data_IF_259714648129
#
_entry.id   IF_259714648129
#
_cell.length_a   1.000
_cell.length_b   1.000
_cell.length_c   1.000
_cell.angle_alpha   90.00
_cell.angle_beta   90.00
_cell.angle_gamma   90.00
#
_symmetry.space_group_name_H-M   'P 1'
#
loop_
_entity.id
_entity.type
_entity.pdbx_description
1 polymer ?
#
# COMPACT_ATOMS: atom_id res chain seq x y z
N UNK A 1 -20.29 -10.82 -27.85
CA UNK A 1 -20.66 -9.76 -27.07
C UNK A 1 -20.41 -10.20 -25.86
N UNK A 2 -19.47 -8.67 -24.99
CA UNK A 2 -19.46 -8.62 -23.84
C UNK A 2 -18.59 -9.48 -22.95
N UNK A 3 -16.99 -8.96 -23.21
CA UNK A 3 -16.23 -8.79 -21.91
C UNK A 3 -16.76 -8.55 -20.75
N UNK A 4 -16.24 -9.20 -19.59
CA UNK A 4 -15.92 -8.61 -18.00
C UNK A 4 -14.63 -8.83 -17.37
N UNK A 5 -14.26 -7.35 -17.67
CA UNK A 5 -12.56 -7.51 -17.07
C UNK A 5 -12.88 -8.00 -15.84
N UNK A 6 -11.84 -8.56 -14.85
CA UNK A 6 -11.46 -8.18 -13.96
C UNK A 6 -11.16 -6.81 -13.08
N UNK A 7 -11.70 -6.08 -13.10
CA UNK A 7 -11.17 -4.49 -12.10
C UNK A 7 -11.07 -4.70 -10.78
N UNK A 8 -9.03 -5.13 -10.44
CA UNK A 8 -8.33 -5.43 -9.47
C UNK A 8 -8.79 -3.83 -8.76
N UNK A 9 -9.42 -3.73 -7.69
CA UNK A 9 -9.32 -2.47 -7.03
C UNK A 9 -8.60 -2.49 -6.34
N UNK A 10 -7.00 -2.07 -6.12
CA UNK A 10 -6.19 -2.05 -5.10
C UNK A 10 -6.40 -0.41 -4.26
N UNK A 11 -6.86 -1.09 -3.16
CA UNK A 11 -7.21 -0.09 -1.48
C UNK A 11 -5.72 0.96 -2.00
N UNK A 12 -6.80 2.63 -2.16
CA UNK A 12 -6.68 4.00 -2.48
C UNK A 12 -5.83 3.80 -0.63
N UNK A 13 -4.60 4.24 -0.06
CA UNK A 13 -4.29 4.48 0.90
C UNK A 13 -3.93 6.06 0.63
N UNK A 14 -5.06 7.19 1.25
CA UNK A 14 -5.04 8.34 1.53
C UNK A 14 -3.99 8.57 2.65
N UNK A 15 -3.18 9.09 2.48
CA UNK A 15 -1.77 9.82 3.50
C UNK A 15 -2.27 11.16 3.29
N UNK A 16 -2.90 11.94 4.52
CA UNK A 16 -2.96 13.30 4.69
C UNK A 16 -1.89 14.07 4.76
N UNK A 17 -1.73 14.99 3.66
CA UNK A 17 -0.17 15.68 3.95
C UNK A 17 -0.90 16.96 4.85
N UNK A 18 0.07 17.01 6.10
CA UNK A 18 -0.15 18.39 6.81
C UNK A 18 -0.29 19.34 6.67
N UNK A 19 -1.54 20.10 6.71
CA UNK A 19 -1.88 21.80 6.38
C UNK A 19 -0.89 22.30 6.70
N UNK A 20 0.03 23.28 6.01
CA UNK A 20 0.78 24.21 6.46
C UNK A 20 -0.30 25.39 6.23
N UNK A 21 -0.93 26.21 7.17
CA UNK A 21 -1.71 27.45 7.33
C UNK A 21 -1.14 28.66 6.59
N UNK A 22 -1.25 29.45 5.38
CA UNK A 22 -1.14 30.61 4.89
C UNK A 22 -0.53 31.99 5.87
N UNK A 23 0.34 32.34 5.18
CA UNK A 23 0.65 34.17 5.25
C UNK A 23 0.07 34.69 4.45
N UNK A 24 -0.59 36.02 4.98
CA UNK A 24 -1.07 36.57 3.50
C UNK A 24 -0.15 38.31 3.22
N UNK A 25 0.18 37.82 1.61
CA UNK A 25 -0.35 39.65 1.12
C UNK A 25 1.22 39.49 0.18
N UNK A 26 0.79 39.19 -0.80
CA UNK A 26 1.52 39.83 -1.95
C UNK A 26 0.65 39.84 -3.19
N UNK A 27 0.80 41.25 -3.81
CA UNK A 27 0.08 41.91 -5.09
C UNK A 27 0.64 40.87 -6.22
N UNK A 28 0.25 39.94 -6.56
CA UNK A 28 0.47 39.37 -7.82
C UNK A 28 -0.35 40.32 -9.05
N UNK A 29 1.27 40.58 -9.96
CA UNK A 29 0.54 41.61 -11.37
C UNK A 29 -0.05 40.98 -12.09
N UNK A 30 -0.93 41.23 -13.12
CA UNK A 30 -1.50 40.36 -14.28
C UNK A 30 0.28 39.95 -15.38
N UNK A 31 -0.01 39.00 -15.64
CA UNK A 31 0.87 38.67 -16.84
C UNK A 31 1.18 39.04 -18.09
N UNK A 32 2.16 39.53 -18.72
CA UNK A 32 2.10 40.18 -20.25
C UNK A 32 1.74 39.01 -21.07
N UNK A 33 0.70 39.79 -22.18
CA UNK A 33 0.46 38.74 -23.08
C UNK A 33 1.73 38.11 -24.14
N UNK A 34 1.29 37.24 -23.98
CA UNK A 34 1.97 36.35 -25.13
C UNK A 34 1.66 36.63 -26.68
N UNK A 35 2.91 37.16 -27.96
CA UNK A 35 2.51 37.44 -28.89
C UNK A 35 2.40 35.82 -29.53
N UNK A 36 1.87 35.60 -30.08
CA UNK A 36 1.37 34.60 -31.00
C UNK A 36 2.48 34.02 -31.96
N UNK A 37 3.48 33.07 -32.34
CA UNK A 37 3.78 32.85 -32.77
C UNK A 37 3.06 31.22 -34.02
N UNK A 38 3.16 31.37 -35.26
CA UNK A 38 2.11 30.87 -36.46
C UNK A 38 2.66 29.13 -36.12
N UNK A 39 1.60 28.43 -36.16
CA UNK A 39 1.34 27.14 -36.57
C UNK A 39 2.00 26.65 -37.95
N UNK A 40 2.88 25.54 -37.27
CA UNK A 40 2.86 24.64 -38.61
C UNK A 40 1.89 23.63 -38.83
N UNK A 41 1.63 22.69 -39.88
CA UNK A 41 0.44 21.93 -40.16
C UNK A 41 1.39 20.75 -39.67
N UNK A 42 0.43 19.68 -39.68
CA UNK A 42 0.78 18.27 -38.72
C UNK A 42 0.36 17.15 -39.37
N UNK A 43 1.21 16.93 -40.57
CA UNK A 43 0.52 16.12 -41.51
C UNK A 43 1.84 15.48 -42.36
N UNK A 44 3.36 15.18 -41.12
CA UNK A 44 4.43 14.38 -41.63
C UNK A 44 4.82 13.42 -40.47
N UNK A 45 4.38 12.98 -39.09
CA UNK A 45 4.38 12.28 -38.40
C UNK A 45 4.05 11.27 -38.11
N UNK A 46 3.08 10.81 -38.96
CA UNK A 46 2.32 9.37 -39.24
C UNK A 46 2.98 8.11 -40.03
N UNK A 47 3.87 8.03 -40.54
CA UNK A 47 4.22 7.14 -41.54
C UNK A 47 5.44 6.61 -40.99
N UNK A 48 6.32 6.23 -39.53
CA UNK A 48 7.22 5.68 -38.86
C UNK A 48 6.74 4.23 -38.20
N UNK A 49 5.73 4.48 -37.90
CA UNK A 49 5.02 3.06 -36.95
C UNK A 49 4.65 1.92 -37.58
N UNK A 50 4.84 1.50 -38.75
CA UNK A 50 4.09 0.20 -39.09
C UNK A 50 5.78 -0.71 -39.14
N UNK A 51 5.95 -1.16 -38.96
CA UNK A 51 7.03 -2.64 -38.78
C UNK A 51 7.22 -3.56 -37.31
N UNK A 52 6.03 -4.00 -37.00
CA UNK A 52 7.08 -5.44 -36.28
C UNK A 52 5.62 -6.17 -35.95
N UNK A 53 5.38 -7.51 -36.51
CA UNK A 53 4.48 -8.36 -36.04
C UNK A 53 5.31 -9.05 -35.03
N UNK A 54 5.04 -9.47 -34.04
CA UNK A 54 5.52 -11.08 -33.74
C UNK A 54 4.66 -12.37 -33.85
N UNK A 55 5.31 -13.15 -34.67
CA UNK A 55 4.81 -14.52 -34.91
C UNK A 55 4.43 -15.14 -34.14
N UNK A 56 3.65 -15.94 -34.16
CA UNK A 56 3.06 -17.15 -32.73
C UNK A 56 3.42 -18.54 -33.21
N UNK A 57 3.74 -19.21 -32.41
CA UNK A 57 3.53 -20.70 -32.85
C UNK A 57 5.54 -21.65 -32.52
N UNK A 58 5.62 -22.43 -32.04
CA UNK A 58 4.64 -23.88 -30.97
C UNK A 58 5.60 -24.63 -30.89
N UNK A 59 5.56 -25.69 -29.82
CA UNK A 59 5.62 -27.14 -29.64
C UNK A 59 7.01 -27.50 -29.27
N UNK A 60 7.18 -28.24 -28.02
CA UNK A 60 7.28 -29.87 -27.46
C UNK A 60 8.54 -30.27 -27.50
N UNK A 61 8.64 -31.21 -26.57
CA UNK A 61 9.98 -32.43 -26.21
C UNK A 61 11.08 -32.26 -25.11
N UNK A 62 11.32 -33.30 -24.51
CA UNK A 62 11.39 -34.33 -23.85
C UNK A 62 12.40 -34.57 -22.31
N UNK A 63 11.54 -35.83 -22.14
CA UNK A 63 12.13 -36.33 -20.91
C UNK A 63 13.98 -36.65 -21.51
N UNK A 64 14.90 -37.00 -20.70
CA UNK A 64 16.31 -37.55 -20.73
C UNK A 64 16.95 -37.44 -19.45
N UNK A 65 17.58 -38.52 -18.80
CA UNK A 65 18.11 -39.25 -18.22
C UNK A 65 19.28 -39.34 -18.78
N UNK A 66 20.34 -39.11 -18.08
CA UNK A 66 21.85 -39.57 -18.25
C UNK A 66 22.34 -39.44 -17.30
N UNK A 67 22.92 -40.50 -16.31
CA UNK A 67 23.71 -41.40 -16.22
C UNK A 67 25.21 -39.96 -15.24
N UNK A 68 25.01 -40.20 -13.85
CA UNK A 68 26.51 -40.59 -13.42
C UNK A 68 26.88 -41.68 -13.89
N UNK A 69 28.37 -41.58 -13.90
CA UNK A 69 29.94 -41.55 -12.64
C UNK A 69 31.37 -40.83 -12.77
N UNK A 70 31.92 -40.62 -11.78
CA UNK A 70 33.02 -40.73 -11.59
C UNK A 70 34.32 -39.46 -12.15
N UNK A 71 35.03 -38.65 -11.44
CA UNK A 71 35.42 -38.68 -10.66
C UNK A 71 36.76 -37.49 -10.19
N UNK A 72 36.60 -37.45 -8.76
CA UNK A 72 37.82 -36.66 -7.59
C UNK A 72 38.10 -35.49 -8.92
N UNK A 73 39.01 -34.36 -7.78
CA UNK A 73 39.60 -34.40 -6.26
C UNK A 73 39.51 -32.91 -5.65
N UNK A 74 39.43 -32.75 -4.29
CA UNK A 74 40.40 -31.77 -3.34
C UNK A 74 40.31 -30.27 -3.50
N UNK A 75 39.79 -29.44 -2.73
CA UNK A 75 40.10 -28.98 -1.41
C UNK A 75 39.39 -27.61 -1.68
N UNK A 76 38.77 -27.34 -0.05
CA UNK A 76 38.76 -25.55 0.74
C UNK A 76 37.20 -25.52 1.19
N UNK A 77 37.61 -25.74 2.73
CA UNK A 77 36.45 -25.18 3.62
C UNK A 77 35.85 -23.82 3.66
N UNK A 78 35.13 -23.75 2.36
CA UNK A 78 34.32 -22.53 3.03
C UNK A 78 32.78 -22.87 3.44
N UNK A 79 33.23 -22.42 5.24
CA UNK A 79 31.86 -22.06 6.19
C UNK A 79 30.68 -21.95 5.20
N UNK A 80 29.84 -22.16 4.27
CA UNK A 80 29.09 -21.70 3.34
C UNK A 80 27.61 -21.84 4.69
N UNK A 81 27.53 -20.45 5.44
CA UNK A 81 26.71 -20.13 6.22
C UNK A 81 24.78 -19.97 5.61
N UNK A 82 24.71 -21.15 5.80
CA UNK A 82 23.32 -21.99 5.30
C UNK A 82 22.16 -20.47 5.72
N UNK A 83 21.42 -19.70 4.75
CA UNK A 83 21.01 -18.98 5.73
C UNK A 83 19.74 -19.53 6.68
N UNK A 84 19.87 -18.52 7.91
CA UNK A 84 19.13 -18.95 9.32
C UNK A 84 17.53 -19.44 8.83
N UNK A 85 16.92 -20.34 8.84
CA UNK A 85 16.09 -20.80 8.62
C UNK A 85 15.09 -19.68 9.75
N UNK A 86 14.40 -19.40 8.64
CA UNK A 86 13.25 -17.71 8.91
C UNK A 86 12.57 -18.09 10.34
N UNK A 87 12.56 -17.67 11.26
CA UNK A 87 11.85 -18.32 13.11
C UNK A 87 10.40 -18.23 12.23
N UNK A 88 9.91 -19.17 12.28
CA UNK A 88 8.46 -19.19 12.32
C UNK A 88 7.83 -18.62 13.20
N UNK A 89 6.40 -17.88 13.10
CA UNK A 89 5.33 -17.38 13.97
C UNK A 89 5.40 -17.80 15.11
N UNK A 90 6.47 -16.71 15.96
CA UNK A 90 6.34 -17.14 17.91
C UNK A 90 5.12 -16.80 18.45
N UNK A 91 4.83 -17.62 19.22
CA UNK A 91 4.29 -16.95 20.52
C UNK A 91 4.33 -15.73 21.29
N UNK A 92 3.59 -14.60 21.33
CA UNK A 92 4.27 -13.74 22.12
C UNK A 92 2.83 -12.78 23.75
N UNK A 93 3.46 -12.91 24.50
CA UNK A 93 2.31 -12.52 25.51
C UNK A 93 1.41 -11.41 25.26
N UNK A 94 0.13 -10.65 25.50
CA UNK A 94 -1.14 -10.20 24.95
C UNK A 94 -1.18 -8.76 25.99
N UNK A 95 0.10 -8.14 26.25
CA UNK A 95 0.54 -6.79 26.92
C UNK A 95 1.25 -5.77 25.58
N UNK A 96 1.77 -4.28 26.61
CA UNK A 96 2.51 -3.66 25.82
C UNK A 96 3.42 -3.51 25.40
N UNK A 97 4.39 -3.72 24.14
CA UNK A 97 5.45 -4.20 23.90
C UNK A 97 6.62 -3.31 24.17
N UNK A 98 7.24 -3.08 24.81
CA UNK A 98 8.30 -1.98 25.34
C UNK A 98 9.33 -1.75 24.37
N UNK A 99 9.64 -2.75 23.57
CA UNK A 99 10.62 -2.55 22.25
C UNK A 99 9.88 -1.83 21.34
N UNK A 100 10.61 -0.22 20.88
CA UNK A 100 9.85 0.34 19.67
C UNK A 100 9.77 -0.45 18.37
N UNK A 101 11.39 -0.63 18.29
CA UNK A 101 10.95 -1.68 17.16
C UNK A 101 10.15 -2.80 16.84
N UNK A 102 10.21 -3.51 17.86
CA UNK A 102 9.58 -4.75 17.92
C UNK A 102 7.60 -4.38 17.66
N UNK A 103 7.39 -3.43 18.50
CA UNK A 103 6.30 -2.53 18.16
C UNK A 103 5.77 -1.75 17.24
N UNK A 104 6.72 -1.42 16.93
CA UNK A 104 6.57 -0.70 15.17
C UNK A 104 6.13 -1.71 13.95
N UNK A 105 7.03 -2.64 14.25
CA UNK A 105 6.67 -3.69 12.87
C UNK A 105 5.67 -4.28 13.45
N UNK A 106 4.86 -5.02 14.75
CA UNK A 106 4.14 -5.44 15.44
C UNK A 106 2.78 -4.82 14.83
N UNK A 107 2.65 -3.56 14.97
CA UNK A 107 1.54 -2.71 14.73
C UNK A 107 1.12 -2.73 13.69
N UNK A 108 2.60 -2.80 12.16
CA UNK A 108 2.66 -2.56 11.02
C UNK A 108 1.52 -3.86 10.40
N UNK A 109 2.30 -4.72 11.09
CA UNK A 109 1.46 -6.28 10.45
C UNK A 109 0.26 -6.47 10.61
N UNK A 110 -0.30 -6.26 12.20
CA UNK A 110 -1.64 -6.08 13.11
C UNK A 110 -2.41 -5.77 12.30
N UNK A 111 -2.44 -4.08 12.24
CA UNK A 111 -2.89 -3.45 11.55
C UNK A 111 -3.50 -3.71 10.09
N UNK A 112 -1.71 -4.29 9.43
CA UNK A 112 -2.65 -5.02 8.01
C UNK A 112 -3.46 -6.21 8.13
N UNK A 113 -3.41 -6.89 9.25
CA UNK A 113 -4.06 -7.66 9.49
C UNK A 113 -5.76 -7.85 9.84
N UNK A 114 -6.25 -6.54 10.70
CA UNK A 114 -6.81 -6.85 10.96
C UNK A 114 -7.97 -5.76 9.98
N UNK A 115 -7.09 -4.95 9.21
CA UNK A 115 -7.53 -4.40 8.01
C UNK A 115 -8.51 -5.27 7.00
N UNK A 116 -7.72 -6.05 6.82
CA UNK A 116 -7.97 -7.56 6.05
C UNK A 116 -9.37 -8.07 6.05
N UNK A 117 -9.16 -8.46 7.56
CA UNK A 117 -10.26 -9.10 8.20
C UNK A 117 -11.71 -7.86 8.28
N UNK A 118 -11.48 -7.16 8.39
CA UNK A 118 -12.81 -6.03 8.44
C UNK A 118 -13.23 -5.89 7.07
N UNK A 119 -12.34 -6.24 5.81
CA UNK A 119 -12.76 -6.44 4.42
C UNK A 119 -13.35 -7.41 4.12
N UNK A 120 -12.59 -8.39 4.79
CA UNK A 120 -13.54 -10.18 4.45
C UNK A 120 -14.61 -10.02 5.01
N UNK A 121 -14.88 -9.67 6.49
CA UNK A 121 -16.14 -9.52 7.24
C UNK A 121 -17.17 -9.15 6.21
N UNK A 122 -16.76 -7.93 6.14
CA UNK A 122 -17.89 -6.84 5.38
C UNK A 122 -18.81 -7.32 4.29
N UNK A 123 -17.45 -8.07 3.00
CA UNK A 123 -17.92 -8.53 1.90
C UNK A 123 -18.75 -9.59 1.85
N UNK A 124 -18.10 -10.80 2.93
CA UNK A 124 -18.78 -11.85 3.17
C UNK A 124 -19.94 -12.00 3.77
N UNK A 125 -20.43 -10.68 4.36
CA UNK A 125 -21.96 -11.09 5.36
C UNK A 125 -22.57 -10.06 4.97
N UNK A 126 -22.13 -9.17 4.41
CA UNK A 126 -23.05 -7.35 3.65
C UNK A 126 -23.29 -6.96 5.17
N UNK A 127 -22.71 -7.03 5.98
CA UNK A 127 -22.59 -6.01 7.01
C UNK A 127 -21.72 -4.78 7.29
N UNK A 128 -22.63 -3.72 7.71
CA UNK A 128 -21.66 -2.68 7.72
C UNK A 128 -20.30 -2.68 9.20
N UNK A 129 -19.42 -1.98 8.87
CA UNK A 129 -18.23 -2.51 9.47
C UNK A 129 -17.69 -0.76 9.27
N UNK A 130 -17.03 -0.50 10.60
CA UNK A 130 -16.44 1.10 10.89
C UNK A 130 -14.91 0.22 12.18
N UNK A 131 -13.78 0.11 11.15
CA UNK A 131 -12.67 0.39 12.32
C UNK A 131 -11.69 1.48 11.96
N UNK A 132 -11.51 1.75 13.16
CA UNK A 132 -10.15 3.73 13.29
C UNK A 132 -9.32 2.30 14.21
N UNK A 133 -7.63 2.98 13.37
CA UNK A 133 -6.55 2.82 14.31
C UNK A 133 -5.88 3.96 14.42
N UNK A 134 -5.22 4.36 15.37
CA UNK A 134 -4.30 5.50 15.32
C UNK A 134 -2.80 5.13 15.52
N UNK A 135 -1.96 5.62 14.61
CA UNK A 135 -0.80 5.29 15.43
C UNK A 135 0.35 6.34 16.68
N UNK A 136 1.29 5.47 17.03
CA UNK A 136 1.89 6.56 18.12
C UNK A 136 2.24 7.82 17.51
N UNK A 137 2.15 8.20 16.13
CA UNK A 137 2.65 9.32 15.29
C UNK A 137 1.30 10.15 15.10
N UNK A 138 0.32 9.53 15.75
CA UNK A 138 -1.43 10.09 15.22
C UNK A 138 -1.71 10.13 14.06
N UNK A 139 -1.41 8.71 13.47
CA UNK A 139 -1.70 9.19 11.66
C UNK A 139 -3.04 7.66 12.20
N UNK A 140 -4.78 8.21 11.57
CA UNK A 140 -5.46 7.76 11.69
C UNK A 140 -5.53 6.78 10.48
N UNK A 141 -6.06 5.45 10.42
CA UNK A 141 -5.65 4.71 9.45
C UNK A 141 -7.15 4.22 9.57
N UNK A 142 -8.33 3.87 8.93
CA UNK A 142 -9.46 3.37 8.54
C UNK A 142 -9.78 2.58 7.86
N UNK A 143 -10.74 1.83 8.38
CA UNK A 143 -11.71 0.94 7.25
C UNK A 143 -13.22 1.03 7.45
N UNK A 144 -13.90 1.54 6.23
CA UNK A 144 -15.26 1.53 6.44
C UNK A 144 -16.18 1.06 5.38
N UNK A 145 -17.18 0.92 5.66
CA UNK A 145 -18.25 0.37 4.76
C UNK A 145 -18.81 1.81 4.20
N UNK A 146 -19.45 1.71 2.75
CA UNK A 146 -20.03 3.11 2.57
C UNK A 146 -21.07 3.82 3.26
N UNK A 147 -22.37 2.91 4.12
CA UNK A 147 -23.09 3.88 5.05
C UNK A 147 -22.53 4.22 5.91
N UNK A 148 -21.24 4.30 6.48
CA UNK A 148 -20.34 4.79 7.57
C UNK A 148 -19.16 5.73 7.11
N UNK A 149 -19.31 5.23 5.81
CA UNK A 149 -17.93 6.22 5.43
C UNK A 149 -18.37 7.85 5.96
N UNK A 150 -19.45 8.29 5.93
CA UNK A 150 -19.37 9.93 6.41
C UNK A 150 -19.21 10.10 7.90
N UNK A 151 -18.94 9.27 8.52
CA UNK A 151 -18.00 9.40 9.83
C UNK A 151 -16.53 9.65 10.07
N UNK A 152 -15.91 9.63 9.35
CA UNK A 152 -14.78 9.53 8.74
C UNK A 152 -14.59 10.71 7.69
N UNK A 153 -15.14 11.08 6.61
CA UNK A 153 -15.00 11.71 5.47
C UNK A 153 -15.67 13.66 5.72
N UNK A 154 -16.52 13.10 6.60
CA UNK A 154 -17.20 14.34 7.29
C UNK A 154 -16.93 15.41 8.18
N UNK A 155 -17.11 16.24 7.50
CA UNK A 155 -16.70 17.86 9.22
C UNK A 155 -17.28 17.05 10.50
N UNK A 156 -18.18 16.99 10.39
CA UNK A 156 -19.12 16.52 11.68
C UNK A 156 -18.61 15.39 12.44
N UNK A 157 -18.12 14.22 11.55
CA UNK A 157 -17.48 12.86 11.70
C UNK A 157 -16.00 12.96 12.35
N UNK A 158 -14.90 13.79 11.22
CA UNK A 158 -13.65 14.05 11.62
C UNK A 158 -13.86 14.99 13.00
N UNK A 159 -14.31 16.04 13.17
CA UNK A 159 -14.38 16.93 15.01
C UNK A 159 -14.54 15.75 15.54
N UNK A 160 -15.93 15.15 15.44
CA UNK A 160 -15.75 14.25 16.65
C UNK A 160 -14.51 13.61 17.55
N UNK A 161 -14.34 12.96 16.01
CA UNK A 161 -12.60 11.70 16.12
C UNK A 161 -12.07 12.61 17.02
N UNK A 162 -11.76 13.78 16.33
CA UNK A 162 -9.97 14.40 16.40
C UNK A 162 -10.64 15.38 18.00
N UNK A 163 -11.58 15.82 18.63
CA UNK A 163 -12.30 15.80 19.87
C UNK A 163 -11.69 14.76 21.05
N UNK A 164 -11.95 12.96 20.73
CA UNK A 164 -12.02 12.41 21.62
C UNK A 164 -10.33 11.83 21.62
N UNK A 165 -9.71 12.00 20.24
CA UNK A 165 -8.10 11.91 20.25
C UNK A 165 -7.35 13.09 21.04
N UNK A 166 -7.94 14.41 21.03
CA UNK A 166 -7.42 15.37 21.87
C UNK A 166 -7.39 15.30 23.49
N UNK A 167 -8.39 14.42 24.19
CA UNK A 167 -9.25 14.03 25.70
C UNK A 167 -7.76 13.69 26.26
N UNK A 168 -7.16 14.74 27.22
CA UNK A 168 -5.96 14.44 27.84
C UNK A 168 -6.34 12.89 28.55
N UNK A 169 -5.39 11.85 28.45
CA UNK A 169 -5.33 10.43 29.22
C UNK A 169 -5.35 10.50 30.61
N UNK A 170 -6.42 10.02 31.15
CA UNK A 170 -6.90 10.13 32.22
C UNK A 170 -6.06 8.87 32.98
N UNK A 171 -5.05 9.14 33.30
CA UNK A 171 -4.14 8.14 33.74
C UNK A 171 -4.35 7.75 35.33
N UNK A 172 -5.87 7.09 35.64
CA UNK A 172 -5.75 6.73 37.15
C UNK A 172 -7.06 5.67 36.65
N UNK A 173 -5.92 4.79 36.72
CA UNK A 173 -6.84 3.34 37.68
C UNK A 173 -5.35 2.19 37.45
N UNK A 174 -4.38 2.18 38.55
CA UNK A 174 -3.43 0.94 38.66
C UNK A 174 -4.75 -0.15 38.60
N UNK A 175 -4.49 -0.92 38.25
CA UNK A 175 -4.86 -2.49 38.57
C UNK A 175 -3.37 -3.37 38.67
#
# INVERSE_FOLDING_TARGET
MQSTGYYSSQPTYMVQQPNNSLLPGILRQPPPQQQQQPQQPQSQQQQQQQQQLPQLGQVIMDNGHLDNPEDLDEDEDEDEKKPAKRSGRRKIKIEYIEDKTRRHITFSKRKAGIMKKAYELSTLTGTQVLLLVVSETGLVYTFTTPKLQPLVTKPEGKNLIQSCLNAPDTDETVI
#
